data_IF_745605090047
#
_entry.id   IF_745605090047
#
_cell.length_a   1.000
_cell.length_b   1.000
_cell.length_c   1.000
_cell.angle_alpha   90.00
_cell.angle_beta   90.00
_cell.angle_gamma   90.00
#
_symmetry.space_group_name_H-M   'P 1'
#
loop_
_entity.id
_entity.type
_entity.pdbx_description
1 polymer ?
#
# COMPACT_ATOMS: atom_id res chain seq x y z
N UNK A 1 11.91 -11.89 -12.07
CA UNK A 1 10.52 -11.67 -12.62
C UNK A 1 9.72 -10.82 -12.81
N UNK A 2 10.17 -9.43 -12.66
CA UNK A 2 10.12 -8.43 -13.01
C UNK A 2 10.24 -8.62 -15.08
N UNK A 3 11.60 -8.80 -15.26
CA UNK A 3 11.99 -9.19 -16.53
C UNK A 3 11.00 -9.60 -17.34
N UNK A 4 10.56 -10.71 -16.95
CA UNK A 4 9.61 -11.75 -17.43
C UNK A 4 8.28 -10.99 -17.89
N UNK A 5 7.59 -10.78 -16.94
CA UNK A 5 6.42 -9.60 -16.92
C UNK A 5 6.80 -8.69 -17.84
N UNK A 6 7.64 -7.47 -17.38
CA UNK A 6 8.16 -6.51 -18.78
C UNK A 6 8.06 -7.04 -20.55
N UNK A 7 8.66 -7.97 -20.46
CA UNK A 7 8.67 -8.83 -21.91
C UNK A 7 7.13 -8.87 -22.43
N UNK A 8 6.32 -9.26 -21.58
CA UNK A 8 5.16 -9.97 -21.74
C UNK A 8 3.86 -9.13 -21.81
N UNK A 9 4.05 -8.24 -21.21
CA UNK A 9 2.94 -6.97 -21.07
C UNK A 9 3.60 -5.75 -21.20
N UNK A 10 2.24 -4.83 -22.20
CA UNK A 10 2.70 -2.98 -22.11
C UNK A 10 2.61 -2.54 -20.83
N UNK A 11 3.72 -1.34 -21.04
CA UNK A 11 3.37 -0.64 -19.67
C UNK A 11 2.55 0.02 -19.64
N UNK A 12 1.35 0.08 -20.24
CA UNK A 12 -0.31 0.45 -20.23
C UNK A 12 -0.68 -0.61 -19.06
N UNK A 13 -0.81 -1.51 -19.02
CA UNK A 13 -1.25 -2.69 -18.29
C UNK A 13 -1.60 -2.52 -16.68
N UNK A 14 -2.27 -3.13 -15.97
CA UNK A 14 -2.60 -2.99 -14.51
C UNK A 14 -2.71 -3.93 -13.86
N UNK A 15 -2.00 -4.10 -13.23
CA UNK A 15 -0.84 -4.90 -12.19
C UNK A 15 -0.89 -4.17 -11.04
N UNK A 16 -1.88 -5.21 -9.99
CA UNK A 16 -1.72 -4.35 -8.55
C UNK A 16 -0.50 -5.40 -7.76
N UNK A 17 0.54 -4.70 -7.10
CA UNK A 17 1.46 -5.51 -5.99
C UNK A 17 0.92 -5.49 -4.78
N UNK A 18 0.62 -6.71 -4.32
CA UNK A 18 -0.54 -7.54 -3.43
C UNK A 18 0.34 -7.10 -1.84
N UNK A 19 -0.17 -6.98 -0.70
CA UNK A 19 0.58 -7.08 0.55
C UNK A 19 1.92 -6.68 1.12
N UNK A 20 2.47 -5.27 0.52
CA UNK A 20 3.79 -4.88 1.08
C UNK A 20 3.73 -4.60 2.20
N UNK A 21 4.76 -5.26 2.78
CA UNK A 21 5.10 -5.30 4.32
C UNK A 21 6.55 -5.21 4.57
N UNK A 22 6.91 -5.07 5.78
CA UNK A 22 8.24 -4.77 6.02
C UNK A 22 9.42 -5.40 5.36
N UNK A 23 9.36 -6.85 5.25
CA UNK A 23 10.55 -7.98 4.50
C UNK A 23 10.34 -7.68 2.96
N UNK A 24 9.16 -6.99 2.29
CA UNK A 24 9.28 -6.71 0.89
C UNK A 24 10.69 -6.11 0.51
N UNK A 25 10.94 -6.87 -1.01
CA UNK A 25 11.86 -6.18 -1.74
C UNK A 25 11.79 -4.75 -2.03
N UNK A 26 11.82 -3.52 -1.53
CA UNK A 26 10.89 -2.38 -2.11
C UNK A 26 11.70 -2.22 -3.07
N UNK A 27 12.97 -2.36 -3.84
CA UNK A 27 13.45 -1.83 -5.12
C UNK A 27 12.97 -2.54 -6.35
N UNK A 28 12.68 -3.64 -5.82
CA UNK A 28 11.93 -4.38 -7.19
C UNK A 28 10.45 -3.74 -6.99
N UNK A 29 9.82 -3.02 -5.99
CA UNK A 29 8.70 -2.12 -6.25
C UNK A 29 8.93 -1.16 -6.78
N UNK A 30 9.97 -0.20 -6.27
CA UNK A 30 9.99 1.10 -7.04
C UNK A 30 10.28 0.59 -8.78
N UNK A 31 11.01 -0.51 -8.99
CA UNK A 31 10.83 -0.57 -10.55
C UNK A 31 9.83 -1.21 -10.64
N UNK A 32 8.96 -1.61 -10.37
CA UNK A 32 7.46 -1.90 -11.13
C UNK A 32 6.70 -0.64 -10.99
N UNK A 33 6.52 0.23 -10.28
CA UNK A 33 5.67 0.85 -10.34
C UNK A 33 6.88 2.14 -11.76
N UNK A 34 7.70 2.08 -11.29
CA UNK A 34 8.04 2.91 -12.72
C UNK A 34 7.95 2.27 -14.15
N UNK A 35 7.72 1.04 -14.09
CA UNK A 35 7.82 0.06 -15.66
C UNK A 35 6.45 0.56 -15.21
N UNK A 36 5.06 0.28 -14.84
CA UNK A 36 3.93 -0.01 -15.09
C UNK A 36 3.11 1.46 -14.14
N UNK A 37 3.10 2.67 -15.03
CA UNK A 37 2.50 3.78 -14.15
C UNK A 37 1.01 3.68 -13.78
N UNK A 38 0.09 2.97 -14.46
CA UNK A 38 -1.12 2.72 -14.13
C UNK A 38 -1.19 1.62 -13.25
N UNK A 39 -0.01 0.95 -12.61
CA UNK A 39 -0.06 -0.27 -11.67
C UNK A 39 -0.76 0.20 -9.86
N UNK A 40 -0.60 -0.36 -9.14
CA UNK A 40 -1.05 -0.13 -7.57
C UNK A 40 -0.02 -1.04 -6.69
N UNK A 41 0.09 -0.43 -5.44
CA UNK A 41 1.10 -0.93 -4.31
C UNK A 41 -0.23 -1.32 -3.56
N UNK A 42 -0.76 -2.60 -2.32
CA UNK A 42 -1.43 -2.42 -1.41
C UNK A 42 -0.53 -2.76 -0.30
N UNK A 43 -0.98 -1.88 0.67
CA UNK A 43 -1.22 -1.41 2.52
C UNK A 43 -2.43 -2.45 3.07
N UNK A 44 -1.73 -3.11 3.85
CA UNK A 44 -2.92 -3.68 4.82
C UNK A 44 -2.26 -4.07 6.37
N UNK A 45 -2.75 -4.94 6.92
CA UNK A 45 -2.50 -4.83 8.57
C UNK A 45 -0.97 -4.92 8.57
N UNK A 46 -0.51 -6.13 7.79
CA UNK A 46 1.03 -6.56 7.93
C UNK A 46 2.21 -5.61 7.56
N UNK A 47 1.58 -4.03 7.22
CA UNK A 47 2.33 -3.08 7.26
C UNK A 47 2.48 -2.62 8.21
N UNK A 48 1.57 -2.98 9.32
CA UNK A 48 2.22 -2.09 10.63
C UNK A 48 2.63 -3.52 12.02
N UNK A 49 3.11 -4.43 11.41
CA UNK A 49 3.70 -5.19 12.30
C UNK A 49 4.98 -5.03 12.21
N UNK A 50 5.92 -4.73 13.49
CA UNK A 50 7.24 -4.66 13.90
C UNK A 50 7.67 -6.22 14.23
N UNK A 51 7.97 -7.02 13.28
CA UNK A 51 8.90 -8.32 13.34
C UNK A 51 10.05 -8.07 13.63
N UNK A 52 10.80 -7.41 13.02
CA UNK A 52 11.80 -6.73 12.91
C UNK A 52 12.02 -5.18 12.58
N UNK A 53 12.69 -4.76 13.16
CA UNK A 53 12.96 -2.93 13.72
C UNK A 53 13.55 -2.15 12.59
N UNK A 54 14.39 -2.76 11.96
CA UNK A 54 15.00 -2.32 10.99
C UNK A 54 14.29 -2.27 10.04
N UNK A 55 13.85 -3.54 8.97
CA UNK A 55 12.81 -3.72 7.91
C UNK A 55 11.82 -2.31 8.44
N UNK A 56 11.04 -2.38 9.14
CA UNK A 56 10.22 -1.75 9.97
C UNK A 56 10.25 0.23 9.51
N UNK A 57 11.68 0.16 9.79
CA UNK A 57 12.36 1.38 9.89
C UNK A 57 12.66 2.02 8.23
N UNK A 58 12.74 0.67 7.49
CA UNK A 58 13.33 1.04 5.66
C UNK A 58 11.87 0.93 5.53
N UNK A 59 10.79 0.45 5.60
CA UNK A 59 9.68 0.84 5.18
C UNK A 59 9.39 2.11 5.29
N UNK A 60 8.86 2.55 6.38
CA UNK A 60 8.20 3.92 6.79
C UNK A 60 9.27 5.09 5.85
N UNK A 61 10.34 4.40 5.98
CA UNK A 61 11.37 5.39 5.40
C UNK A 61 11.30 5.66 3.72
N UNK A 62 11.05 4.18 2.98
CA UNK A 62 10.11 4.46 1.83
C UNK A 62 9.12 4.91 1.84
N UNK A 63 7.94 4.53 2.35
CA UNK A 63 6.84 5.13 2.19
C UNK A 63 7.42 6.97 2.56
N UNK A 64 7.89 7.03 3.34
CA UNK A 64 8.19 9.00 3.36
C UNK A 64 8.71 9.72 2.24
N UNK A 65 10.03 8.62 1.70
CA UNK A 65 10.68 9.69 0.86
C UNK A 65 10.21 8.93 -0.77
N UNK A 66 9.21 8.72 -0.85
CA UNK A 66 8.57 8.06 -2.02
C UNK A 66 7.19 9.28 -2.17
N UNK A 67 7.46 10.35 -2.49
CA UNK A 67 6.07 10.70 -2.55
C UNK A 67 5.08 10.77 -4.17
N UNK A 68 5.42 10.04 -4.65
CA UNK A 68 4.77 9.49 -6.08
C UNK A 68 3.87 8.32 -5.38
N UNK A 69 4.53 7.37 -4.61
CA UNK A 69 3.52 6.26 -3.51
C UNK A 69 2.39 6.21 -3.58
N UNK A 70 1.74 7.92 -3.01
CA UNK A 70 0.60 7.85 -3.09
C UNK A 70 -0.62 8.11 -3.83
N UNK A 71 0.20 8.47 -5.23
CA UNK A 71 -0.42 7.98 -6.44
C UNK A 71 -0.71 6.38 -7.01
N UNK A 72 0.09 5.82 -6.67
CA UNK A 72 0.02 4.34 -6.80
C UNK A 72 -0.67 3.29 -5.35
N UNK A 73 -0.72 3.93 -4.14
CA UNK A 73 -1.38 3.15 -2.92
C UNK A 73 -2.60 2.69 -3.04
N UNK A 74 -2.86 1.46 -3.06
CA UNK A 74 -4.44 0.80 -2.74
C UNK A 74 -4.18 0.54 -1.08
N UNK A 75 -5.33 0.72 -0.34
CA UNK A 75 -5.69 -0.23 0.86
C UNK A 75 -6.43 -1.37 0.62
N UNK A 76 -5.59 -2.61 1.19
CA UNK A 76 -6.90 -3.33 1.14
C UNK A 76 -6.51 -4.29 3.17
N UNK A 77 -7.49 -5.44 3.14
CA UNK A 77 -7.40 -5.73 4.47
C UNK A 77 -6.73 -7.24 4.49
N UNK A 78 -6.85 -7.99 3.46
CA UNK A 78 -6.87 -9.43 3.55
C UNK A 78 -7.66 -10.34 4.61
N UNK A 79 -8.55 -9.40 5.02
CA UNK A 79 -9.54 -9.93 6.30
C UNK A 79 -9.95 -11.30 5.82
N UNK A 80 -10.17 -12.21 6.64
CA UNK A 80 -9.89 -11.95 8.10
C UNK A 80 -8.69 -12.57 8.43
N UNK A 81 -7.29 -12.69 7.99
CA UNK A 81 -6.35 -12.42 7.82
C UNK A 81 -4.93 -12.02 8.49
N UNK A 82 -4.62 -10.66 7.60
CA UNK A 82 -4.00 -9.78 7.90
C UNK A 82 -4.49 -8.58 9.07
N UNK A 83 -4.74 -9.10 10.12
CA UNK A 83 -5.34 -8.32 11.19
C UNK A 83 -4.24 -7.08 11.86
N UNK A 84 -4.64 -6.03 11.92
CA UNK A 84 -3.29 -4.79 12.18
C UNK A 84 -2.94 -5.05 13.54
N UNK A 85 -1.43 -4.64 14.03
CA UNK A 85 -1.19 -4.82 15.15
C UNK A 85 -1.51 -4.17 16.67
N UNK A 86 -2.88 -3.31 16.49
CA UNK A 86 -3.15 -2.64 17.28
C UNK A 86 -4.95 -2.80 17.17
N UNK A 87 -5.24 -4.13 16.56
CA UNK A 87 -6.63 -4.13 16.43
C UNK A 87 -7.02 -4.98 17.07
N UNK A 88 -7.84 -5.32 17.78
CA UNK A 88 -8.51 -6.60 18.39
C UNK A 88 -9.10 -7.39 17.86
N UNK A 89 -8.52 -9.04 17.72
CA UNK A 89 -9.08 -9.47 16.60
C UNK A 89 -10.59 -9.98 16.50
N UNK A 90 -11.18 -9.83 17.36
CA UNK A 90 -12.87 -9.80 17.37
C UNK A 90 -13.46 -8.40 16.98
N UNK A 91 -12.67 -7.32 16.93
CA UNK A 91 -12.86 -6.09 15.87
C UNK A 91 -12.66 -5.77 14.78
N UNK A 92 -12.09 -7.19 14.46
CA UNK A 92 -10.96 -6.68 12.56
C UNK A 92 -12.15 -7.00 11.67
N UNK A 93 -12.47 -6.24 11.09
CA UNK A 93 -13.27 -6.03 9.62
C UNK A 93 -12.71 -5.37 8.44
N UNK A 94 -12.93 -5.38 7.49
CA UNK A 94 -12.64 -4.48 6.17
C UNK A 94 -12.42 -2.95 6.77
N UNK A 95 -13.75 -2.52 7.71
CA UNK A 95 -13.55 -0.53 7.77
C UNK A 95 -12.76 -0.93 8.63
N UNK A 96 -12.37 -1.23 9.97
CA UNK A 96 -11.60 -0.73 10.84
C UNK A 96 -10.48 -1.30 10.80
N UNK A 97 -9.75 -2.39 9.64
CA UNK A 97 -8.33 -2.41 8.88
C UNK A 97 -8.05 -1.18 8.37
N UNK A 98 -8.98 -1.28 7.41
CA UNK A 98 -8.32 0.27 5.86
C UNK A 98 -8.16 1.24 6.88
N UNK A 99 -9.04 1.80 7.95
CA UNK A 99 -8.77 3.01 9.40
C UNK A 99 -7.38 3.12 10.09
N UNK A 100 -7.02 1.46 10.68
CA UNK A 100 -6.18 1.78 11.40
C UNK A 100 -4.25 1.84 10.32
N UNK A 101 -4.93 0.67 9.10
CA UNK A 101 -3.70 0.76 8.23
C UNK A 101 -3.39 2.45 7.90
N UNK A 102 -4.70 3.01 7.43
CA UNK A 102 -4.46 4.84 7.25
C UNK A 102 -3.92 5.60 8.34
N UNK A 103 -4.62 5.62 9.69
CA UNK A 103 -4.04 5.94 10.73
C UNK A 103 -2.63 5.99 10.64
N UNK A 104 -1.93 4.56 10.55
CA UNK A 104 -0.42 4.36 10.46
C UNK A 104 0.04 4.78 9.28
N UNK A 105 -0.72 5.19 8.10
CA UNK A 105 0.20 5.57 7.48
C UNK A 105 0.31 7.36 7.45
N UNK A 106 -0.49 7.97 8.14
CA UNK A 106 -0.97 9.43 8.89
C UNK A 106 0.28 10.04 9.43
N UNK A 107 1.01 8.68 10.27
CA UNK A 107 1.72 8.73 11.45
C UNK A 107 2.99 8.33 10.72
N UNK A 108 3.34 7.61 9.64
CA UNK A 108 4.90 7.50 9.37
C UNK A 108 4.68 9.09 7.51
N UNK A 109 3.51 9.31 7.44
CA UNK A 109 3.65 10.44 6.38
C UNK A 109 4.47 11.91 6.69
N UNK A 110 3.43 11.97 8.17
CA UNK A 110 3.54 13.35 9.11
C UNK A 110 3.76 14.96 8.31
N UNK A 111 2.55 14.44 7.28
CA UNK A 111 2.67 15.32 5.53
C UNK A 111 1.61 16.15 6.39
N UNK A 112 1.36 17.90 6.21
CA UNK A 112 0.25 18.37 6.51
C UNK A 112 -0.67 18.26 5.65
N UNK A 113 -2.51 17.96 6.07
CA UNK A 113 -3.03 17.72 5.27
C UNK A 113 -3.58 16.23 4.98
N UNK A 114 -2.76 15.10 5.32
CA UNK A 114 -3.25 13.60 4.97
C UNK A 114 -3.13 13.00 6.36
N UNK A 115 -4.38 13.83 6.42
CA UNK A 115 -5.14 12.52 7.59
C UNK A 115 -5.74 11.28 6.81
N UNK A 116 -6.05 10.16 8.24
CA UNK A 116 -6.43 8.87 7.25
C UNK A 116 -7.59 8.82 6.60
N UNK A 117 -8.34 9.81 6.75
CA UNK A 117 -10.07 10.08 6.03
C UNK A 117 -9.18 10.28 4.39
N UNK A 118 -8.02 11.64 3.85
CA UNK A 118 -7.68 12.05 2.96
C UNK A 118 -6.88 10.84 2.44
N UNK A 119 -6.24 9.54 3.12
CA UNK A 119 -5.26 8.65 1.96
C UNK A 119 -6.51 7.68 1.84
N UNK A 120 -7.27 7.71 2.77
CA UNK A 120 -8.68 6.34 2.39
C UNK A 120 -8.89 7.02 0.46
N UNK A 121 -9.40 8.43 0.73
CA UNK A 121 -9.89 9.08 -0.35
C UNK A 121 -9.13 8.82 -2.14
N UNK A 122 -7.63 9.10 -1.48
CA UNK A 122 -6.53 8.56 -2.26
C UNK A 122 -6.76 7.07 -2.82
N UNK A 123 -6.45 6.50 -1.46
CA UNK A 123 -6.87 4.80 -2.02
C UNK A 123 -7.58 4.46 -3.11
N UNK A 124 -9.11 4.83 -2.39
CA UNK A 124 -10.12 4.83 -3.28
C UNK A 124 -10.11 5.26 -4.57
N UNK A 125 -9.47 5.88 -4.85
CA UNK A 125 -9.59 6.73 -6.35
C UNK A 125 -8.67 6.01 -7.08
N UNK A 126 -7.05 6.03 -6.60
CA UNK A 126 -6.61 5.02 -7.23
C UNK A 126 -7.22 3.63 -7.26
N UNK A 127 -7.82 2.94 -6.53
CA UNK A 127 -8.53 1.70 -6.78
C UNK A 127 -9.78 1.68 -8.28
N UNK A 128 -10.15 2.80 -8.16
CA UNK A 128 -10.93 2.88 -8.88
C UNK A 128 -10.22 3.26 -10.39
N UNK A 129 -9.33 4.03 -10.51
CA UNK A 129 -8.44 4.10 -11.70
C UNK A 129 -7.85 2.46 -11.69
N UNK A 130 -7.46 1.98 -11.17
CA UNK A 130 -6.86 0.68 -11.78
C UNK A 130 -8.51 -0.73 -11.68
N UNK A 131 -9.13 -0.63 -11.28
CA UNK A 131 -10.34 -1.54 -11.40
C UNK A 131 -11.18 -1.13 -12.29
N UNK A 132 -10.86 0.37 -12.98
CA UNK A 132 -12.43 0.94 -14.07
C UNK A 132 -13.34 0.77 -13.14
N UNK A 133 -13.39 1.37 -11.89
CA UNK A 133 -14.84 1.93 -11.00
C UNK A 133 -15.28 2.91 -11.27
N UNK A 134 -16.39 3.55 -11.65
CA UNK A 134 -16.92 4.47 -11.66
C UNK A 134 -16.71 5.28 -10.91
N UNK A 135 -16.02 6.87 -11.27
CA UNK A 135 -15.78 8.01 -10.26
C UNK A 135 -16.69 8.58 -9.55
#
# INVERSE_FOLDING_TARGET
>A
MIDCIESILPPSHRIQWHCVKPDSNLEVIDRFISIFPNSVVSLNGASTHIRDIDQYKVLRKWIRNHPTLLKHLVLETDCPWLCPKNLPVHEFNPCTGIFIVSKWLEDVLRAPGKNASAIIRIANDNAKRMFSLPI
#
